data_IF_869221300000
#
_entry.id   IF_869221300000
#
_cell.length_a   1.000
_cell.length_b   1.000
_cell.length_c   1.000
_cell.angle_alpha   90.00
_cell.angle_beta   90.00
_cell.angle_gamma   90.00
#
_symmetry.space_group_name_H-M   'P 1'
#
loop_
_entity.id
_entity.type
_entity.pdbx_description
1 polymer ?
#
# COMPACT_ATOMS: atom_id res chain seq x y z
N UNK A 1 -17.65 14.01 -9.69
CA UNK A 1 -17.13 13.61 -8.47
C UNK A 1 -17.00 14.48 -7.23
N UNK A 2 -17.51 14.33 -5.97
CA UNK A 2 -17.56 15.30 -4.90
C UNK A 2 -15.87 15.05 -4.89
N UNK A 3 -15.83 16.55 -4.03
CA UNK A 3 -14.01 17.42 -3.46
C UNK A 3 -14.26 16.41 -2.52
N UNK A 4 -14.68 15.64 -1.71
CA UNK A 4 -14.24 14.69 -0.57
C UNK A 4 -14.47 13.46 -1.11
N UNK A 5 -14.18 13.02 -2.20
CA UNK A 5 -13.72 11.04 -2.79
C UNK A 5 -12.39 11.53 -3.02
N UNK A 6 -12.13 12.83 -3.77
CA UNK A 6 -10.81 13.32 -4.24
C UNK A 6 -10.03 13.27 -3.61
N UNK A 7 -10.24 14.11 -2.47
CA UNK A 7 -9.39 14.69 -0.83
C UNK A 7 -8.92 13.29 -0.82
N UNK A 8 -9.54 12.12 -0.65
CA UNK A 8 -9.65 10.67 -0.15
C UNK A 8 -8.74 9.65 -0.88
N UNK A 9 -8.84 10.11 -2.30
CA UNK A 9 -7.79 9.16 -3.02
C UNK A 9 -6.68 9.66 -3.13
N UNK A 10 -6.56 10.73 -3.03
CA UNK A 10 -5.25 11.52 -2.98
C UNK A 10 -4.71 11.03 -1.14
N UNK A 11 -5.41 11.14 -0.70
CA UNK A 11 -4.56 10.72 1.12
C UNK A 11 -4.13 8.97 0.46
N UNK A 12 -5.17 8.08 0.23
CA UNK A 12 -4.24 7.24 0.27
C UNK A 12 -3.82 6.54 -0.42
N UNK A 13 -3.23 7.44 -1.80
CA UNK A 13 -2.49 7.30 -2.76
C UNK A 13 -0.96 8.03 -2.11
N UNK A 14 -0.90 8.78 -1.83
CA UNK A 14 0.30 9.24 -0.48
C UNK A 14 0.83 8.25 -0.11
N UNK A 15 -0.52 7.99 1.03
CA UNK A 15 -0.28 6.97 1.93
C UNK A 15 0.36 5.62 1.60
N UNK A 16 -0.40 5.27 0.40
CA UNK A 16 0.54 3.59 0.02
C UNK A 16 1.98 3.98 -0.64
N UNK A 17 1.93 4.96 -1.32
CA UNK A 17 3.25 5.68 -1.43
C UNK A 17 4.79 5.57 -0.01
N UNK A 18 4.28 6.40 0.69
CA UNK A 18 5.01 6.41 2.19
C UNK A 18 5.64 4.92 2.52
N UNK A 19 3.98 4.26 2.77
CA UNK A 19 4.05 2.97 2.81
C UNK A 19 5.27 1.73 2.76
N UNK A 20 4.91 1.62 1.54
CA UNK A 20 5.91 1.04 0.27
C UNK A 20 7.32 1.55 0.22
N UNK A 21 7.51 2.57 0.70
CA UNK A 21 9.13 3.60 0.42
C UNK A 21 9.17 3.64 -0.80
N UNK A 22 8.28 3.87 -1.87
CA UNK A 22 8.05 4.36 -3.01
C UNK A 22 8.39 5.71 -3.24
N UNK A 23 7.62 6.22 -2.07
CA UNK A 23 8.16 8.07 -2.31
C UNK A 23 9.41 8.52 -2.06
N UNK A 24 10.10 7.98 -1.00
CA UNK A 24 11.85 8.82 -0.71
C UNK A 24 12.60 7.61 -1.66
N UNK A 25 12.26 6.46 -2.67
CA UNK A 25 13.02 5.94 -3.28
C UNK A 25 13.59 4.33 -2.66
N UNK A 26 13.38 4.31 -1.52
CA UNK A 26 14.02 3.32 -0.44
C UNK A 26 14.38 2.44 -1.33
N UNK A 27 15.31 1.80 -1.15
CA UNK A 27 15.86 0.59 -1.35
C UNK A 27 17.09 -0.24 -0.36
N UNK A 28 16.99 -1.53 -0.03
CA UNK A 28 18.05 -1.88 1.11
C UNK A 28 19.11 -2.50 0.01
N UNK A 29 19.37 -2.84 -0.79
CA UNK A 29 20.58 -3.46 -1.41
C UNK A 29 20.98 -3.03 -2.64
N UNK A 30 20.35 -2.05 -3.37
CA UNK A 30 20.91 -1.62 -4.68
C UNK A 30 20.27 -0.40 -5.16
N UNK A 31 20.18 0.72 -5.87
CA UNK A 31 19.34 1.71 -6.59
C UNK A 31 17.91 1.21 -6.84
N UNK A 32 17.38 2.57 -6.33
CA UNK A 32 15.51 1.96 -6.47
C UNK A 32 15.42 2.18 -8.08
N UNK A 33 14.23 0.69 -7.96
CA UNK A 33 13.83 0.39 -8.99
C UNK A 33 12.34 0.81 -8.80
N UNK A 34 11.49 1.33 -9.65
CA UNK A 34 10.15 1.62 -9.73
C UNK A 34 9.51 0.08 -9.86
N UNK A 35 10.02 -0.41 -11.15
CA UNK A 35 9.03 -1.43 -11.77
C UNK A 35 9.48 -3.07 -10.38
N UNK A 36 10.23 -2.33 -9.75
CA UNK A 36 10.15 -3.47 -9.11
C UNK A 36 9.72 -3.56 -7.89
N UNK A 37 9.78 -2.19 -7.47
CA UNK A 37 8.90 -1.89 -6.00
C UNK A 37 7.84 -1.91 -6.47
N UNK A 38 7.18 -1.54 -7.61
CA UNK A 38 5.44 -1.82 -8.57
C UNK A 38 4.96 -3.59 -8.25
N UNK A 39 5.96 -4.08 -8.39
CA UNK A 39 5.64 -5.76 -8.52
C UNK A 39 5.92 -6.19 -6.70
N UNK A 40 6.78 -5.80 -5.93
CA UNK A 40 7.28 -5.83 -4.65
C UNK A 40 8.30 -7.18 -4.70
N UNK A 41 8.87 -6.39 -5.79
CA UNK A 41 10.43 -7.48 -6.07
C UNK A 41 11.55 -7.08 -5.17
N UNK A 42 11.68 -6.28 -4.00
CA UNK A 42 12.50 -5.62 -3.76
C UNK A 42 12.14 -5.62 -2.07
N UNK A 43 12.83 -4.97 -1.39
CA UNK A 43 12.52 -4.33 0.19
C UNK A 43 12.86 -2.97 0.34
N UNK A 44 11.95 -2.26 0.95
CA UNK A 44 12.15 -1.20 1.44
C UNK A 44 13.09 -1.12 2.50
N UNK A 45 14.03 0.05 3.09
CA UNK A 45 14.49 0.26 3.91
C UNK A 45 13.63 0.82 4.82
N UNK A 46 13.39 1.67 4.98
CA UNK A 46 12.57 2.37 5.67
C UNK A 46 11.20 2.11 5.87
N UNK A 47 10.37 1.74 4.81
CA UNK A 47 9.24 1.42 4.73
C UNK A 47 8.40 0.44 5.07
N UNK A 48 7.14 0.64 5.54
CA UNK A 48 6.53 -0.33 6.42
C UNK A 48 6.28 -1.26 5.98
N UNK A 49 6.39 -1.57 4.71
CA UNK A 49 5.51 -2.62 3.85
C UNK A 49 6.37 -3.24 2.41
N UNK A 50 6.66 -4.38 2.30
CA UNK A 50 7.23 -4.83 1.27
C UNK A 50 6.37 -5.41 0.12
N UNK A 51 4.96 -4.97 0.46
CA UNK A 51 4.55 -6.11 -0.60
C UNK A 51 4.63 -5.18 -2.02
N UNK A 52 4.33 -4.14 -2.37
CA UNK A 52 4.97 -3.02 -3.62
C UNK A 52 3.45 -2.26 -3.75
N UNK A 53 3.95 -1.63 -4.86
CA UNK A 53 2.28 -0.67 -5.42
C UNK A 53 1.27 -1.86 -5.68
N UNK A 54 1.48 -2.87 -6.47
CA UNK A 54 0.62 -3.42 -7.04
C UNK A 54 -0.55 -3.99 -6.32
N UNK A 55 0.59 -4.70 -5.17
CA UNK A 55 0.04 -5.20 -4.44
C UNK A 55 -0.82 -4.35 -3.01
N UNK A 56 -0.26 -3.20 -2.87
CA UNK A 56 -0.97 -2.31 -2.15
C UNK A 56 -2.40 -1.83 -2.74
N UNK A 57 -2.46 -1.49 -3.86
CA UNK A 57 -3.40 -0.82 -5.29
C UNK A 57 -4.45 -2.17 -4.76
N UNK A 58 -4.01 -3.35 -5.03
CA UNK A 58 -5.31 -4.31 -4.74
C UNK A 58 -5.54 -4.59 -3.74
N UNK A 59 -4.96 -4.18 -2.32
CA UNK A 59 -5.68 -4.28 -0.90
C UNK A 59 -6.85 -3.03 -0.70
N UNK A 60 -6.37 -1.84 -1.34
CA UNK A 60 -6.94 -0.99 -1.23
C UNK A 60 -8.41 -1.25 -1.84
N UNK A 61 -8.51 -2.13 -3.21
CA UNK A 61 -9.64 -1.88 -4.58
C UNK A 61 -10.15 -3.03 -3.22
N UNK A 62 -9.79 -4.29 -2.98
CA UNK A 62 -10.35 -5.22 -1.55
C UNK A 62 -11.15 -4.55 -0.62
N UNK A 63 -10.63 -3.35 0.08
CA UNK A 63 -10.97 -3.10 1.16
C UNK A 63 -12.22 -2.30 1.01
N UNK A 64 -12.24 -1.21 -0.50
CA UNK A 64 -13.42 -0.16 -0.65
C UNK A 64 -14.26 -1.23 -1.01
N UNK A 65 -14.29 -2.29 -1.84
CA UNK A 65 -15.22 -3.50 -2.01
C UNK A 65 -15.93 -3.94 -1.09
N UNK A 66 -15.21 -4.78 -0.22
CA UNK A 66 -15.88 -4.63 1.02
C UNK A 66 -16.92 -3.91 2.05
N UNK A 67 -16.38 -2.94 1.96
CA UNK A 67 -17.21 -1.32 2.41
C UNK A 67 -18.25 -1.23 1.73
N UNK A 68 -18.20 -1.28 0.58
CA UNK A 68 -19.30 -0.55 -0.39
C UNK A 68 -20.21 -1.73 -0.46
N UNK A 69 -20.09 -3.30 -0.36
CA UNK A 69 -21.41 -3.98 -0.09
C UNK A 69 -21.46 -4.25 1.08
N UNK A 70 -21.20 -3.39 2.30
CA UNK A 70 -21.36 -4.09 3.58
C UNK A 70 -21.17 -5.07 4.03
N UNK A 71 -20.39 -6.39 3.85
CA UNK A 71 -20.01 -7.42 4.47
C UNK A 71 -19.46 -7.18 5.72
N UNK A 72 -20.21 -8.06 6.42
CA UNK A 72 -19.78 -7.97 8.35
C UNK A 72 -18.60 -8.11 8.53
N UNK A 73 -17.92 -8.76 9.46
CA UNK A 73 -16.60 -8.95 9.96
C UNK A 73 -15.54 -8.23 10.47
N UNK A 74 -13.90 -8.92 10.66
CA UNK A 74 -13.32 -8.97 10.88
C UNK A 74 -11.99 -8.48 9.77
N UNK A 75 -10.90 -7.94 9.93
CA UNK A 75 -9.44 -8.46 8.89
C UNK A 75 -8.60 -9.01 9.45
N UNK A 76 -8.46 -9.80 8.94
CA UNK A 76 -7.32 -10.75 9.29
C UNK A 76 -5.82 -10.43 8.69
N UNK A 77 -4.71 -10.32 8.92
CA UNK A 77 -2.97 -10.55 8.36
C UNK A 77 -2.15 -11.27 9.00
N UNK A 78 -1.87 -12.19 7.60
CA UNK A 78 -0.56 -13.28 8.11
C UNK A 78 0.64 -12.66 7.57
N UNK A 79 1.58 -13.20 7.91
CA UNK A 79 3.04 -12.42 7.69
C UNK A 79 3.09 -11.09 7.76
N UNK A 80 3.01 -10.71 8.70
CA UNK A 80 2.90 -9.50 8.82
C UNK A 80 3.89 -8.67 8.89
N UNK A 81 5.14 -8.88 9.28
CA UNK A 81 6.25 -8.16 8.73
C UNK A 81 6.63 -6.75 9.69
N UNK A 82 6.68 -5.57 8.96
CA UNK A 82 6.76 -4.61 9.68
C UNK A 82 5.14 -3.89 9.92
N UNK A 83 4.19 -4.32 10.04
CA UNK A 83 2.95 -4.21 9.81
C UNK A 83 2.28 -2.80 9.02
N UNK A 84 2.94 -2.57 7.82
CA UNK A 84 2.89 -1.75 7.07
C UNK A 84 0.99 -1.52 6.50
N UNK A 85 0.72 -2.71 6.07
CA UNK A 85 -0.17 -3.18 5.03
C UNK A 85 -1.46 -3.45 6.09
N UNK A 86 -1.30 -3.03 7.52
CA UNK A 86 -2.84 -3.11 8.45
C UNK A 86 -2.84 -1.30 8.54
N UNK A 87 -1.93 -0.72 8.49
CA UNK A 87 -2.03 1.14 8.53
C UNK A 87 -2.81 1.35 6.82
#
# INVERSE_FOLDING_TARGET
>A
MSQLSTARDLYLSLLSECLIGSLIEDSVNRSYDAQRRDRGLDWPLWGVSMIGRQRMAHLRQSMECVLREGIPGDMMETGVWRGGACI
#
